data_IF_581275856852
#
_entry.id   IF_581275856852
#
_cell.length_a   1.000
_cell.length_b   1.000
_cell.length_c   1.000
_cell.angle_alpha   90.00
_cell.angle_beta   90.00
_cell.angle_gamma   90.00
#
_symmetry.space_group_name_H-M   'P 1'
#
loop_
_entity.id
_entity.type
_entity.pdbx_description
1 polymer ?
#
# COMPACT_ATOMS: atom_id res chain seq x y z
N UNK A 1 -16.05 -4.38 -9.63
CA UNK A 1 -16.26 -5.41 -8.92
C UNK A 1 -15.31 -6.71 -8.72
N UNK A 2 -14.59 -6.83 -8.54
CA UNK A 2 -12.52 -7.85 -8.96
C UNK A 2 -13.53 -9.40 -8.89
N UNK A 3 -14.31 -9.59 -7.63
CA UNK A 3 -15.09 -10.97 -7.93
C UNK A 3 -15.98 -11.36 -9.29
N UNK A 4 -16.54 -10.46 -9.19
CA UNK A 4 -17.39 -10.65 -10.83
C UNK A 4 -16.28 -10.91 -11.84
N UNK A 5 -15.36 -10.50 -12.13
CA UNK A 5 -14.46 -10.44 -13.23
C UNK A 5 -13.88 -11.69 -12.47
N UNK A 6 -13.42 -12.32 -11.55
CA UNK A 6 -12.90 -13.40 -11.44
C UNK A 6 -13.63 -14.47 -11.58
N UNK A 7 -15.25 -14.90 -11.24
CA UNK A 7 -15.95 -15.83 -11.71
C UNK A 7 -16.02 -15.68 -13.34
N UNK A 8 -16.01 -14.51 -13.80
CA UNK A 8 -16.61 -14.76 -15.56
C UNK A 8 -15.14 -15.14 -15.67
N UNK A 9 -13.71 -15.31 -15.54
CA UNK A 9 -12.56 -15.71 -15.81
C UNK A 9 -12.47 -17.06 -15.40
N UNK A 10 -13.12 -17.38 -14.65
CA UNK A 10 -12.94 -19.24 -14.43
C UNK A 10 -13.94 -20.04 -14.92
N UNK A 11 -15.31 -19.48 -15.37
CA UNK A 11 -16.45 -19.85 -15.95
C UNK A 11 -15.92 -19.72 -17.86
N UNK A 12 -15.18 -19.08 -18.25
CA UNK A 12 -15.03 -18.63 -19.64
C UNK A 12 -15.88 -17.69 -20.33
N UNK A 13 -16.35 -16.53 -19.32
CA UNK A 13 -17.46 -15.64 -19.75
C UNK A 13 -16.87 -14.22 -19.21
N UNK A 14 -15.33 -14.03 -19.55
CA UNK A 14 -15.29 -13.22 -19.19
C UNK A 14 -15.39 -11.69 -21.10
N UNK A 15 -16.16 -12.27 -21.75
CA UNK A 15 -16.19 -11.58 -22.54
C UNK A 15 -17.51 -11.04 -22.72
N UNK A 16 -18.53 -11.56 -21.68
CA UNK A 16 -19.92 -11.12 -21.41
C UNK A 16 -19.36 -9.93 -20.21
N UNK A 17 -18.19 -9.68 -20.02
CA UNK A 17 -18.82 -8.24 -18.72
C UNK A 17 -17.90 -7.18 -19.45
N UNK A 18 -18.74 -6.26 -18.94
CA UNK A 18 -18.09 -4.70 -19.39
C UNK A 18 -17.40 -4.47 -17.89
N UNK A 19 -16.19 -4.22 -18.08
CA UNK A 19 -15.31 -3.80 -17.48
C UNK A 19 -15.34 -2.45 -17.16
N UNK A 20 -15.39 -1.99 -15.87
CA UNK A 20 -15.79 -0.11 -16.04
C UNK A 20 -14.52 -0.22 -15.00
N UNK A 21 -13.49 1.07 -15.55
CA UNK A 21 -12.57 1.60 -14.89
C UNK A 21 -12.76 3.21 -14.50
N UNK A 22 -12.34 3.10 -13.20
CA UNK A 22 -12.41 4.28 -12.66
C UNK A 22 -11.60 5.45 -12.97
N UNK A 23 -11.93 6.44 -13.43
CA UNK A 23 -11.13 7.98 -13.57
C UNK A 23 -9.64 8.35 -12.63
N UNK A 24 -9.92 7.54 -11.81
CA UNK A 24 -9.02 7.69 -10.80
C UNK A 24 -7.43 6.93 -10.98
N UNK A 25 -6.62 7.89 -10.86
CA UNK A 25 -5.43 7.06 -11.11
C UNK A 25 -4.75 6.49 -9.52
N UNK A 26 -4.04 5.50 -9.35
CA UNK A 26 -3.85 4.85 -8.26
C UNK A 26 -2.65 4.56 -8.17
N UNK A 27 -1.87 4.27 -6.64
CA UNK A 27 -0.06 3.93 -6.57
C UNK A 27 -0.81 3.62 -5.07
N UNK A 28 0.56 2.35 -5.35
CA UNK A 28 0.75 1.45 -3.85
C UNK A 28 2.29 1.91 -3.57
N UNK A 29 2.38 2.40 -2.55
CA UNK A 29 3.60 2.17 -1.91
C UNK A 29 3.98 1.00 -1.03
N UNK A 30 4.69 -0.19 -1.01
CA UNK A 30 5.29 -0.87 0.14
C UNK A 30 6.47 -0.79 0.97
N UNK A 31 5.98 -0.87 2.43
CA UNK A 31 6.72 -0.47 3.54
C UNK A 31 7.32 -1.66 3.90
N UNK A 32 8.63 -1.75 3.79
CA UNK A 32 9.27 -3.21 4.26
C UNK A 32 9.97 -3.18 5.41
N UNK A 33 10.34 -3.96 5.99
CA UNK A 33 11.56 -3.95 7.50
C UNK A 33 12.86 -4.05 6.48
N UNK A 34 13.80 -3.34 7.42
CA UNK A 34 14.75 -2.57 7.34
C UNK A 34 15.74 -4.24 6.23
N UNK A 35 16.39 -4.24 5.55
CA UNK A 35 17.08 -5.71 5.25
C UNK A 35 16.49 -6.42 4.23
N UNK A 36 14.93 -6.23 4.27
CA UNK A 36 14.57 -6.94 2.84
C UNK A 36 15.02 -6.33 1.61
N UNK A 37 15.56 -7.49 1.03
CA UNK A 37 14.99 -8.82 0.59
C UNK A 37 15.81 -10.30 1.11
N UNK A 38 16.93 -9.10 1.95
CA UNK A 38 17.60 -10.35 2.80
C UNK A 38 17.99 -10.59 4.01
N UNK A 39 18.78 -10.61 5.15
CA UNK A 39 18.21 -10.88 6.63
C UNK A 39 17.11 -9.69 7.09
N UNK A 40 15.87 -9.72 8.00
CA UNK A 40 15.70 -8.86 8.65
C UNK A 40 14.81 -9.19 9.77
N UNK A 41 14.68 -8.35 10.35
CA UNK A 41 14.43 -8.25 12.22
C UNK A 41 12.43 -8.15 12.13
N UNK A 42 12.22 -9.50 12.79
CA UNK A 42 10.70 -9.13 13.04
C UNK A 42 10.02 -8.63 14.61
N UNK A 43 9.31 -8.50 14.57
CA UNK A 43 8.48 -8.11 16.14
C UNK A 43 9.15 -6.93 16.45
N UNK A 44 9.21 -5.65 15.24
CA UNK A 44 9.97 -4.62 15.69
C UNK A 44 8.44 -3.40 15.63
N UNK A 45 7.95 -2.76 16.64
CA UNK A 45 6.95 -2.06 17.09
C UNK A 45 6.52 -0.96 15.65
N UNK A 46 5.50 -1.05 15.36
CA UNK A 46 4.55 -0.23 14.50
C UNK A 46 3.80 0.85 15.10
N UNK A 47 4.96 1.89 16.30
CA UNK A 47 3.84 2.76 17.04
C UNK A 47 3.22 3.37 16.88
N UNK A 48 2.66 4.43 15.77
CA UNK A 48 1.73 5.01 15.22
C UNK A 48 0.41 4.78 14.35
N UNK A 49 0.64 3.59 14.55
CA UNK A 49 -0.09 3.11 12.97
C UNK A 49 -1.85 2.82 13.51
N UNK A 50 -2.17 2.49 14.32
CA UNK A 50 -3.76 2.70 14.94
C UNK A 50 -3.83 4.14 14.71
N UNK A 51 -3.03 5.14 15.26
CA UNK A 51 -3.64 6.68 15.51
C UNK A 51 -3.73 7.56 14.09
N UNK A 52 -3.52 6.62 13.16
CA UNK A 52 -3.52 7.84 12.03
C UNK A 52 -4.90 7.88 11.53
N UNK A 53 -5.52 8.69 11.18
CA UNK A 53 -6.45 9.68 10.15
C UNK A 53 -6.12 9.19 9.28
N UNK A 54 -6.93 8.15 8.14
CA UNK A 54 -6.75 8.29 6.94
C UNK A 54 -7.81 9.08 6.03
N UNK A 55 -7.40 9.64 4.96
CA UNK A 55 -8.37 10.96 4.49
C UNK A 55 -9.25 9.87 3.44
N UNK A 56 -10.65 10.29 2.68
CA UNK A 56 -11.06 9.14 1.36
C UNK A 56 -10.19 9.13 0.55
N UNK A 57 -10.76 7.91 0.03
CA UNK A 57 -9.85 7.42 -1.06
C UNK A 57 -8.14 6.80 -0.68
N UNK A 58 -8.03 6.15 0.53
CA UNK A 58 -6.50 6.39 1.04
C UNK A 58 -6.52 5.14 1.90
N UNK A 59 -5.44 4.14 1.97
CA UNK A 59 -6.08 2.92 2.45
C UNK A 59 -4.40 2.51 2.96
N UNK A 60 -4.18 1.58 3.85
CA UNK A 60 -3.20 0.99 4.22
C UNK A 60 -3.68 -0.44 4.87
N UNK A 61 -2.87 -1.44 3.89
CA UNK A 61 -3.37 -2.72 4.14
C UNK A 61 -2.31 -3.47 4.70
N UNK A 62 -2.52 -3.83 5.70
CA UNK A 62 -1.57 -5.05 6.23
C UNK A 62 -1.44 -5.98 5.55
N UNK A 63 0.31 -6.63 5.67
CA UNK A 63 0.78 -7.81 5.06
C UNK A 63 0.91 -8.31 6.10
N UNK A 64 2.49 -8.24 6.17
CA UNK A 64 3.39 -9.14 7.00
C UNK A 64 3.04 -8.26 8.43
N UNK A 65 2.52 -8.13 9.24
CA UNK A 65 2.36 -7.35 10.31
C UNK A 65 1.03 -8.41 11.92
N UNK A 66 1.66 -8.32 12.88
CA UNK A 66 0.82 -8.89 14.02
C UNK A 66 -0.05 -7.88 14.90
N UNK A 67 -0.75 -8.57 15.63
CA UNK A 67 -0.83 -7.80 16.55
C UNK A 67 -0.77 -8.29 18.32
N UNK A 68 -0.31 -7.62 18.89
CA UNK A 68 -0.08 -8.50 20.52
C UNK A 68 -0.01 -7.35 21.61
N UNK A 69 -0.72 -7.32 22.72
CA UNK A 69 -1.21 -6.22 23.50
C UNK A 69 -1.78 -4.98 23.10
N UNK A 70 -2.48 -5.07 21.85
CA UNK A 70 -3.55 -3.96 21.15
C UNK A 70 -2.32 -3.29 20.43
N UNK A 71 -0.98 -3.45 20.16
CA UNK A 71 0.07 -2.97 19.16
C UNK A 71 0.51 -3.82 18.08
N UNK A 72 0.89 -3.32 16.64
CA UNK A 72 1.04 -3.53 15.53
C UNK A 72 2.68 -3.93 15.55
N UNK A 73 3.01 -5.01 15.55
CA UNK A 73 4.45 -5.40 15.16
C UNK A 73 4.79 -6.01 13.56
N UNK A 74 5.82 -5.73 13.64
CA UNK A 74 6.47 -6.02 12.14
C UNK A 74 6.77 -8.15 12.03
N UNK A 75 5.92 -8.61 11.36
CA UNK A 75 6.06 -9.97 10.90
C UNK A 75 6.46 -10.47 9.81
N UNK A 76 6.93 -9.32 8.68
CA UNK A 76 7.71 -10.21 7.56
C UNK A 76 8.31 -9.31 6.67
N UNK A 77 8.83 -9.26 5.73
CA UNK A 77 9.45 -8.71 4.97
C UNK A 77 8.93 -7.40 4.91
N UNK A 78 7.81 -7.57 3.62
CA UNK A 78 6.69 -6.53 3.22
C UNK A 78 5.56 -6.58 4.33
N UNK A 79 5.75 -5.24 4.90
CA UNK A 79 4.98 -4.82 6.20
C UNK A 79 3.80 -4.27 5.85
N UNK A 80 3.76 -3.39 5.39
CA UNK A 80 2.23 -2.45 4.66
C UNK A 80 2.17 -2.15 3.40
N UNK A 81 0.94 -1.88 2.89
CA UNK A 81 0.78 -1.04 1.21
C UNK A 81 0.37 -0.06 1.74
N UNK A 82 0.67 1.19 1.49
CA UNK A 82 0.01 2.56 1.60
C UNK A 82 -0.32 2.76 0.04
N UNK A 83 -1.81 3.02 0.31
CA UNK A 83 -2.65 2.98 -0.99
C UNK A 83 -3.08 4.14 -1.57
N UNK A 84 -3.54 4.88 -2.20
CA UNK A 84 -4.15 6.14 -2.57
C UNK A 84 -4.47 6.62 -3.73
N UNK A 85 -5.29 6.84 -4.08
CA UNK A 85 -6.41 7.31 -5.33
C UNK A 85 -6.34 8.66 -5.37
N UNK A 86 -6.39 9.29 -6.42
CA UNK A 86 -6.69 11.08 -6.79
C UNK A 86 -6.68 11.00 -8.28
N UNK A 87 -6.30 12.40 -9.16
CA UNK A 87 -6.58 12.91 -10.27
C UNK A 87 -5.00 12.79 -11.25
N UNK A 88 -3.55 13.09 -9.62
CA UNK A 88 -2.33 13.13 -10.16
C UNK A 88 -1.45 12.08 -8.95
N UNK A 89 -0.74 11.82 -10.28
CA UNK A 89 0.28 10.84 -9.87
C UNK A 89 1.43 11.41 -8.84
N UNK A 90 1.82 12.54 -8.81
CA UNK A 90 2.18 13.48 -7.99
C UNK A 90 1.59 13.81 -6.99
N UNK A 91 0.64 14.52 -6.64
CA UNK A 91 -0.27 14.50 -5.26
C UNK A 91 -0.19 13.30 -4.70
N UNK A 92 -0.77 11.89 -5.27
CA UNK A 92 -0.68 10.77 -4.56
C UNK A 92 0.49 10.43 -3.57
N UNK A 93 1.78 10.28 -4.59
CA UNK A 93 2.95 10.39 -3.77
C UNK A 93 2.75 11.11 -2.69
N UNK A 94 3.14 12.14 -3.17
CA UNK A 94 2.95 13.11 -1.51
C UNK A 94 2.21 12.54 -0.53
N UNK A 95 0.98 12.69 -0.91
CA UNK A 95 0.24 12.22 0.34
C UNK A 95 0.58 10.56 1.02
N UNK A 96 1.19 9.80 0.13
CA UNK A 96 1.83 8.29 0.68
C UNK A 96 2.95 8.77 1.22
N UNK A 97 3.84 9.70 0.94
CA UNK A 97 4.84 9.89 1.97
C UNK A 97 4.49 10.81 3.26
N UNK A 98 3.57 11.73 3.37
CA UNK A 98 2.71 12.00 4.73
C UNK A 98 2.67 10.91 5.42
N UNK A 99 2.21 10.24 5.08
CA UNK A 99 1.36 9.04 5.97
C UNK A 99 2.47 8.01 6.73
N UNK A 100 3.22 7.68 5.32
CA UNK A 100 4.24 6.95 5.74
C UNK A 100 5.51 7.44 6.84
N UNK A 101 5.56 8.95 6.83
CA UNK A 101 6.39 9.79 7.90
C UNK A 101 5.43 10.28 9.45
N UNK A 102 3.63 9.86 8.96
CA UNK A 102 3.28 9.85 9.97
C UNK A 102 3.51 8.64 10.92
N UNK A 103 3.27 7.55 10.29
CA UNK A 103 3.63 5.88 10.51
C UNK A 103 4.85 5.84 11.69
N UNK A 104 6.05 6.55 11.38
CA UNK A 104 7.15 7.14 11.95
C UNK A 104 7.85 5.51 12.25
N UNK A 105 7.86 4.49 11.62
CA UNK A 105 8.43 3.28 11.79
C UNK A 105 9.97 2.87 11.51
N UNK A 106 10.64 3.51 12.29
CA UNK A 106 12.23 3.81 12.04
C UNK A 106 12.69 2.28 11.59
N UNK A 107 12.48 0.83 11.53
CA UNK A 107 12.73 -0.36 11.36
C UNK A 107 12.21 -0.79 9.39
N UNK A 108 11.40 0.61 9.50
CA UNK A 108 11.29 0.26 7.89
C UNK A 108 12.11 0.75 6.94
N UNK A 109 11.96 0.67 5.61
CA UNK A 109 12.14 1.70 4.59
C UNK A 109 11.03 1.44 3.32
N UNK A 110 11.44 1.87 2.74
CA UNK A 110 10.63 2.19 1.03
C UNK A 110 11.50 2.95 -0.29
N UNK A 111 11.37 2.31 -0.98
CA UNK A 111 11.36 2.98 -2.07
C UNK A 111 10.96 4.12 -2.71
N UNK A 112 11.84 5.04 -2.66
CA UNK A 112 11.36 6.63 -2.77
C UNK A 112 10.90 6.84 -3.97
N UNK A 113 11.96 6.42 -5.20
CA UNK A 113 11.59 6.45 -6.50
C UNK A 113 10.28 6.26 -7.05
N UNK A 114 9.59 4.93 -6.36
CA UNK A 114 8.17 4.62 -6.98
C UNK A 114 7.57 5.81 -7.76
N UNK A 115 7.22 5.27 -8.94
CA UNK A 115 5.87 6.28 -9.72
C UNK A 115 6.76 7.47 -10.48
N UNK A 116 8.03 7.66 -10.29
CA UNK A 116 8.58 8.44 -11.19
C UNK A 116 8.81 8.19 -12.73
N UNK A 117 8.57 7.29 -13.33
CA UNK A 117 8.00 7.22 -14.86
C UNK A 117 6.69 8.02 -15.08
N UNK A 118 5.94 7.78 -14.37
CA UNK A 118 4.38 7.81 -14.28
C UNK A 118 4.58 9.65 -14.15
N UNK A 119 5.27 9.89 -13.36
CA UNK A 119 5.18 11.67 -12.56
C UNK A 119 6.27 12.38 -13.45
N UNK A 120 6.97 11.91 -14.52
CA UNK A 120 7.95 12.62 -15.24
C UNK A 120 7.58 12.61 -16.59
N UNK A 121 6.78 11.58 -17.01
CA UNK A 121 6.24 11.69 -18.20
C UNK A 121 5.04 12.90 -18.76
N UNK A 122 5.83 14.17 -19.74
CA UNK A 122 4.96 15.07 -19.90
C UNK A 122 4.02 14.91 -20.94
#
# INVERSE_FOLDING_TARGET
DLLKIIKASVNNKLNSIKIKWLKDKCMTIVLCAKGYPGEYKKDKIIGKLGKIKLRKKTFIFHAGTKIKNNQFFSNGGRVLNITCLGKSFSKIRKNIFKIIRSINWKYGFFRKDIGWRVINQK
#
